data_IF_876905469969
#
_entry.id   IF_876905469969
#
_cell.length_a   1.000
_cell.length_b   1.000
_cell.length_c   1.000
_cell.angle_alpha   90.00
_cell.angle_beta   90.00
_cell.angle_gamma   90.00
#
_symmetry.space_group_name_H-M   'P 1'
#
loop_
_entity.id
_entity.type
_entity.pdbx_description
1 polymer ?
#
# COMPACT_ATOMS: atom_id res chain seq x y z
N UNK A 1 10.51 -16.65 12.29
CA UNK A 1 10.22 -15.17 13.01
C UNK A 1 11.11 -14.68 11.97
N UNK A 2 12.06 -14.64 11.43
CA UNK A 2 12.85 -13.48 10.15
C UNK A 2 11.64 -12.92 9.06
N UNK A 3 10.87 -14.02 8.54
CA UNK A 3 9.65 -14.31 7.74
C UNK A 3 8.78 -13.68 7.72
N UNK A 4 7.90 -13.80 9.19
CA UNK A 4 7.11 -13.20 9.66
C UNK A 4 7.43 -11.29 9.88
N UNK A 5 8.77 -11.06 10.68
CA UNK A 5 9.08 -10.00 10.59
C UNK A 5 8.88 -8.97 9.70
N UNK A 6 9.58 -9.39 8.38
CA UNK A 6 9.55 -9.24 7.07
C UNK A 6 8.26 -9.11 6.52
N UNK A 7 7.19 -10.20 6.26
CA UNK A 7 5.84 -10.02 5.86
C UNK A 7 5.40 -8.39 6.57
N UNK A 8 5.47 -8.67 8.25
CA UNK A 8 4.81 -7.26 8.80
C UNK A 8 5.34 -5.64 8.04
N UNK A 9 7.20 -5.94 7.95
CA UNK A 9 7.59 -4.37 7.66
C UNK A 9 7.19 -4.45 6.13
N UNK A 10 7.01 -5.37 4.93
CA UNK A 10 6.38 -5.10 3.66
C UNK A 10 5.05 -4.64 4.30
N UNK A 11 4.28 -4.75 4.78
CA UNK A 11 3.18 -4.54 4.97
C UNK A 11 2.61 -3.27 5.05
N UNK A 12 3.58 -2.62 6.23
CA UNK A 12 4.01 -1.64 6.90
C UNK A 12 4.49 -0.18 5.68
N UNK A 13 5.71 -0.54 5.24
CA UNK A 13 5.73 0.02 3.84
C UNK A 13 4.30 0.28 3.03
N UNK A 14 3.98 -0.50 2.53
CA UNK A 14 2.56 -0.22 1.35
C UNK A 14 1.71 0.57 2.11
N UNK A 15 1.46 0.19 3.79
CA UNK A 15 0.45 1.21 4.75
C UNK A 15 0.71 2.85 4.41
N UNK A 16 2.57 2.49 4.45
CA UNK A 16 3.01 3.98 4.84
C UNK A 16 2.51 4.80 3.41
N UNK A 17 2.71 4.05 2.28
CA UNK A 17 2.87 4.45 0.99
C UNK A 17 1.72 4.89 0.84
N UNK A 18 0.57 4.23 0.62
CA UNK A 18 -1.20 4.75 0.86
C UNK A 18 -1.55 5.65 1.52
N UNK A 19 -0.69 5.93 2.90
CA UNK A 19 -1.30 7.12 3.93
C UNK A 19 -0.70 8.27 3.08
N UNK A 20 0.85 8.52 2.76
CA UNK A 20 1.41 9.54 1.99
C UNK A 20 0.35 9.95 0.86
N UNK A 21 0.05 8.74 0.02
CA UNK A 21 -0.70 9.48 -1.37
C UNK A 21 -2.31 9.85 -1.04
N UNK A 22 -2.66 9.38 0.15
CA UNK A 22 -4.39 9.86 0.65
C UNK A 22 -4.17 11.08 0.86
N UNK A 23 -2.86 11.60 2.08
CA UNK A 23 -3.14 12.94 1.90
C UNK A 23 -2.22 13.82 0.90
N UNK A 24 -1.35 13.52 0.33
CA UNK A 24 -0.99 14.10 -1.19
C UNK A 24 -2.37 14.33 -1.75
N UNK A 25 -3.17 13.16 -2.05
CA UNK A 25 -4.47 13.46 -2.88
C UNK A 25 -5.79 14.66 -2.05
N UNK A 26 -5.51 14.80 -0.64
CA UNK A 26 -6.14 16.17 -0.22
C UNK A 26 -5.86 17.37 -0.53
N UNK A 27 -4.65 16.99 -0.42
CA UNK A 27 -4.08 18.49 -0.56
C UNK A 27 -3.75 18.91 -1.96
N UNK A 28 -3.87 18.24 -2.98
CA UNK A 28 -3.57 18.83 -4.26
C UNK A 28 -4.79 18.33 -4.93
N UNK A 29 -5.54 17.79 -4.45
CA UNK A 29 -7.04 17.62 -5.56
C UNK A 29 -6.96 16.63 -6.32
N UNK A 30 -6.48 15.37 -6.49
CA UNK A 30 -5.66 14.94 -7.37
C UNK A 30 -7.02 13.02 -7.41
N UNK A 31 -7.97 12.96 -6.32
CA UNK A 31 -8.79 12.38 -6.53
C UNK A 31 -9.48 11.89 -7.94
N UNK A 32 -9.83 10.69 -7.97
CA UNK A 32 -10.54 10.42 -9.44
C UNK A 32 -11.86 11.26 -9.99
N UNK A 33 -12.55 11.54 -8.26
CA UNK A 33 -13.63 12.73 -8.84
C UNK A 33 -13.36 14.23 -8.92
N UNK A 34 -12.23 14.79 -8.57
CA UNK A 34 -11.84 15.70 -8.72
C UNK A 34 -10.77 15.85 -10.11
N UNK A 35 -9.91 14.83 -10.67
CA UNK A 35 -9.10 14.69 -11.42
C UNK A 35 -10.16 15.36 -13.19
N UNK A 36 -11.09 15.39 -12.89
CA UNK A 36 -11.99 16.10 -13.66
C UNK A 36 -11.11 17.39 -14.31
N UNK A 37 -11.03 18.09 -13.58
CA UNK A 37 -9.99 19.57 -13.31
C UNK A 37 -8.45 19.07 -14.24
N UNK A 38 -7.88 18.34 -13.66
CA UNK A 38 -6.37 17.79 -13.73
C UNK A 38 -6.27 17.66 -15.20
N UNK A 39 -7.48 17.08 -15.74
CA UNK A 39 -6.81 16.08 -17.49
C UNK A 39 -6.04 17.29 -18.49
N UNK A 40 -6.22 18.57 -18.06
CA UNK A 40 -4.97 19.61 -18.92
C UNK A 40 -3.63 19.39 -18.79
N UNK A 41 -3.28 18.58 -17.76
CA UNK A 41 -1.65 18.55 -17.17
C UNK A 41 -1.09 16.89 -17.85
N UNK A 42 -0.29 16.66 -18.59
CA UNK A 42 0.32 15.70 -19.09
C UNK A 42 0.88 15.09 -18.02
N UNK A 43 1.13 13.34 -18.14
CA UNK A 43 0.95 12.12 -17.61
C UNK A 43 1.41 12.43 -16.59
N UNK A 44 1.45 13.53 -15.47
CA UNK A 44 1.82 13.21 -14.12
C UNK A 44 0.93 12.86 -13.38
N UNK A 45 -0.55 12.70 -13.64
CA UNK A 45 -1.53 12.68 -13.03
C UNK A 45 -1.85 11.01 -12.97
N UNK A 46 -1.03 10.45 -13.52
CA UNK A 46 -1.45 8.62 -13.67
C UNK A 46 -0.30 8.43 -12.21
N UNK A 47 1.18 8.47 -12.07
CA UNK A 47 2.16 8.47 -11.27
C UNK A 47 0.85 8.23 -9.72
N UNK A 48 0.32 9.31 -9.57
CA UNK A 48 -0.01 8.48 -7.85
C UNK A 48 -0.88 7.70 -7.84
N UNK A 49 -1.62 7.05 -8.78
CA UNK A 49 -2.27 5.61 -8.87
C UNK A 49 -1.18 4.69 -9.00
N UNK A 50 -0.40 4.51 -9.77
CA UNK A 50 0.36 3.68 -9.95
C UNK A 50 0.84 3.24 -8.60
N UNK A 51 1.58 4.32 -8.22
CA UNK A 51 2.15 4.48 -6.51
C UNK A 51 1.46 3.72 -5.74
N UNK A 52 0.53 4.20 -5.41
CA UNK A 52 -0.67 3.53 -4.48
C UNK A 52 -1.03 1.78 -4.96
N UNK A 53 -1.42 1.77 -6.58
CA UNK A 53 -1.06 -0.01 -6.51
C UNK A 53 -0.11 -0.86 -5.98
N UNK A 54 0.91 -0.03 -6.21
CA UNK A 54 2.71 -1.08 -5.90
C UNK A 54 2.10 -1.23 -4.47
N UNK A 55 1.60 0.54 -3.15
CA UNK A 55 1.50 0.49 -1.62
C UNK A 55 0.81 -0.84 -0.72
N UNK A 56 -0.24 -0.66 -2.40
CA UNK A 56 -1.38 -1.94 -2.42
C UNK A 56 -0.97 -3.12 -1.98
N UNK A 57 -0.36 -3.48 -3.07
CA UNK A 57 0.50 -5.00 -3.80
C UNK A 57 1.59 -5.29 -2.05
N UNK A 58 2.08 -4.30 -2.08
CA UNK A 58 3.27 -4.23 -0.91
C UNK A 58 2.29 -4.50 0.34
N UNK A 59 1.37 -3.70 0.68
CA UNK A 59 0.51 -3.90 2.15
C UNK A 59 0.06 -5.44 2.09
N UNK A 60 -0.65 -5.91 0.74
CA UNK A 60 -2.03 -7.15 1.03
C UNK A 60 -0.38 -8.62 1.13
N UNK A 61 0.05 -8.30 0.31
CA UNK A 61 1.64 -9.26 -0.16
C UNK A 61 1.80 -9.42 1.73
N UNK A 62 2.77 -8.51 2.16
CA UNK A 62 3.18 -8.15 3.17
C UNK A 62 2.69 -8.93 4.37
N UNK A 63 1.15 -8.25 4.38
CA UNK A 63 -0.06 -8.82 5.04
C UNK A 63 -0.48 -10.54 5.34
N UNK A 64 -0.37 -10.75 4.39
CA UNK A 64 -0.46 -12.16 3.83
C UNK A 64 0.44 -13.19 4.16
N UNK A 65 1.49 -12.59 4.19
CA UNK A 65 2.85 -13.51 4.71
C UNK A 65 3.00 -13.61 5.87
N UNK A 66 3.00 -11.89 6.58
CA UNK A 66 2.58 -11.74 8.10
C UNK A 66 2.16 -13.03 8.86
N UNK A 67 0.60 -12.59 8.26
CA UNK A 67 -0.56 -13.77 8.92
C UNK A 67 -0.23 -15.06 8.61
N UNK A 68 -0.42 -15.37 7.69
CA UNK A 68 0.26 -17.03 7.47
C UNK A 68 1.25 -17.67 8.21
N UNK A 69 2.64 -16.88 7.83
CA UNK A 69 3.68 -17.62 9.20
C UNK A 69 3.02 -17.00 10.45
N UNK A 70 2.14 -16.57 11.16
CA UNK A 70 1.88 -16.13 12.40
C UNK A 70 1.15 -17.63 12.42
N UNK A 71 -0.27 -18.33 11.83
CA UNK A 71 -0.80 -19.33 11.92
C UNK A 71 -0.12 -20.50 11.94
N UNK A 72 0.51 -20.67 10.81
CA UNK A 72 1.94 -21.87 10.99
C UNK A 72 2.27 -22.10 12.34
N UNK A 73 2.99 -20.75 13.05
CA UNK A 73 3.88 -21.20 14.24
C UNK A 73 3.10 -21.25 15.45
N UNK A 74 1.81 -21.03 15.20
CA UNK A 74 0.44 -21.75 16.47
C UNK A 74 0.08 -22.91 16.15
N UNK A 75 0.15 -23.45 15.14
CA UNK A 75 -0.08 -24.12 14.64
C UNK A 75 1.26 -25.81 15.21
N UNK A 76 2.32 -25.34 14.95
CA UNK A 76 3.43 -25.94 15.48
C UNK A 76 3.37 -25.97 17.16
N UNK A 77 3.15 -25.27 17.82
CA UNK A 77 3.21 -25.32 19.03
C UNK A 77 1.96 -26.01 20.00
N UNK A 78 0.73 -25.95 19.15
CA UNK A 78 0.41 -27.63 19.70
C UNK A 78 0.51 -28.52 19.59
#
# INVERSE_FOLDING_TARGET
>A
MREIIWGWLTAAIGLAILVVIFFYGIEFGTWVDEAGSLRSAPPTFILPFVVAGLGLVLFVGGFSVGASAGVQRSKSRR
#
